data_IF_217916379378
#
_entry.id   IF_217916379378
#
_cell.length_a   1.000
_cell.length_b   1.000
_cell.length_c   1.000
_cell.angle_alpha   90.00
_cell.angle_beta   90.00
_cell.angle_gamma   90.00
#
_symmetry.space_group_name_H-M   'P 1'
#
loop_
_entity.id
_entity.type
_entity.pdbx_description
1 polymer ?
#
# COMPACT_ATOMS: atom_id res chain seq x y z
N UNK A 1 5.88 25.41 -26.02
CA UNK A 1 5.46 25.25 -24.26
C UNK A 1 4.85 26.45 -24.07
N UNK A 2 3.49 24.85 -23.98
CA UNK A 2 2.04 25.68 -23.18
C UNK A 2 2.79 25.26 -21.83
N UNK A 3 2.70 26.33 -20.88
CA UNK A 3 2.53 26.39 -19.43
C UNK A 3 1.15 25.71 -19.28
N UNK A 4 1.02 24.40 -18.21
CA UNK A 4 -0.12 24.06 -18.22
C UNK A 4 -1.05 24.82 -17.00
N UNK A 5 -2.18 24.85 -17.41
CA UNK A 5 -2.95 26.49 -16.89
C UNK A 5 -3.88 24.96 -15.34
N UNK A 6 -3.74 26.18 -14.70
CA UNK A 6 -4.37 25.54 -13.08
C UNK A 6 -5.44 25.06 -13.08
N UNK A 7 -6.05 25.12 -14.25
CA UNK A 7 -7.35 23.86 -14.42
C UNK A 7 -7.17 22.62 -14.37
N UNK A 8 -5.57 22.28 -15.30
CA UNK A 8 -5.11 21.26 -15.65
C UNK A 8 -4.36 20.24 -14.52
N UNK A 9 -4.02 21.28 -14.24
CA UNK A 9 -3.30 20.62 -12.63
C UNK A 9 -4.28 20.19 -11.72
N UNK A 10 -5.21 20.86 -11.32
CA UNK A 10 -6.86 20.23 -10.84
C UNK A 10 -7.46 19.72 -10.73
N UNK A 11 -7.26 19.30 -12.29
CA UNK A 11 -8.34 18.25 -13.23
C UNK A 11 -7.71 16.97 -12.73
N UNK A 12 -5.83 17.33 -12.71
CA UNK A 12 -5.30 16.05 -12.65
C UNK A 12 -5.20 15.34 -11.24
N UNK A 13 -5.28 16.56 -10.22
CA UNK A 13 -5.36 15.83 -8.99
C UNK A 13 -7.10 15.48 -8.54
N UNK A 14 -7.50 16.06 -9.14
CA UNK A 14 -9.36 15.66 -9.34
C UNK A 14 -9.27 14.50 -9.63
N UNK A 15 -8.82 13.95 -10.63
CA UNK A 15 -8.88 12.48 -11.69
C UNK A 15 -7.71 11.87 -11.08
N UNK A 16 -6.88 11.95 -10.44
CA UNK A 16 -6.31 11.27 -9.50
C UNK A 16 -7.07 11.04 -8.18
N UNK A 17 -8.28 9.87 -7.95
CA UNK A 17 -8.31 9.45 -7.21
C UNK A 17 -7.27 8.38 -6.58
N UNK A 18 -6.43 8.54 -5.63
CA UNK A 18 -5.18 7.31 -4.92
C UNK A 18 -5.57 6.06 -5.18
N UNK A 19 -4.62 5.27 -5.77
CA UNK A 19 -5.08 4.09 -5.92
C UNK A 19 -5.51 3.25 -4.49
N UNK A 20 -6.77 2.76 -4.44
CA UNK A 20 -7.38 2.16 -3.37
C UNK A 20 -6.59 0.98 -2.52
N UNK A 21 -6.70 1.13 -1.21
CA UNK A 21 -5.97 -0.31 -0.60
C UNK A 21 -6.29 -0.84 -0.65
N UNK A 22 -5.76 -2.25 -0.71
CA UNK A 22 -5.96 -3.65 -0.84
C UNK A 22 -6.79 -3.87 0.45
N UNK A 23 -6.50 -3.36 1.80
CA UNK A 23 -7.16 -3.78 3.11
C UNK A 23 -7.70 -2.64 3.50
N UNK A 24 -8.65 -1.74 3.12
CA UNK A 24 -9.39 -0.51 3.76
C UNK A 24 -9.98 -0.71 5.36
N UNK A 25 -10.64 -0.43 5.48
CA UNK A 25 -11.47 0.03 6.89
C UNK A 25 -12.58 -0.99 6.77
N UNK A 26 -12.97 -1.84 5.79
CA UNK A 26 -14.11 -2.54 5.53
C UNK A 26 -13.43 -3.90 5.67
N UNK A 27 -12.05 -4.12 5.36
CA UNK A 27 -11.28 -5.28 5.12
C UNK A 27 -12.18 -6.41 5.80
N UNK A 28 -12.24 -7.51 5.27
CA UNK A 28 -12.85 -8.79 6.08
C UNK A 28 -11.98 -9.72 6.14
N UNK A 29 -11.86 -10.94 7.24
CA UNK A 29 -11.11 -11.96 6.66
C UNK A 29 -11.44 -12.56 6.05
N UNK A 30 -10.07 -12.92 5.18
CA UNK A 30 -9.86 -13.78 4.22
C UNK A 30 -10.04 -13.33 3.20
N UNK A 31 -10.00 -11.69 2.52
CA UNK A 31 -9.52 -10.80 2.02
C UNK A 31 -8.41 -11.13 1.28
N UNK A 32 -7.86 -11.74 0.33
CA UNK A 32 -7.02 -11.31 -0.69
C UNK A 32 -6.21 -10.42 -1.43
N UNK A 33 -4.98 -10.45 -1.86
CA UNK A 33 -4.22 -9.70 -2.29
C UNK A 33 -3.68 -11.04 -3.50
N UNK A 34 -4.17 -10.59 -4.67
CA UNK A 34 -3.02 -11.71 -5.52
C UNK A 34 -3.09 -10.52 -6.74
N UNK A 35 -1.46 -10.29 -7.28
CA UNK A 35 -1.03 -9.69 -8.53
C UNK A 35 0.30 -9.00 -8.60
N UNK A 36 0.79 -8.30 -9.27
CA UNK A 36 2.07 -7.94 -10.03
C UNK A 36 2.21 -6.80 -9.36
N UNK A 37 3.80 -6.75 -8.77
CA UNK A 37 4.37 -5.45 -8.11
C UNK A 37 4.56 -4.34 -8.53
N UNK A 38 3.83 -3.31 -9.93
CA UNK A 38 3.88 -2.67 -10.68
C UNK A 38 4.97 -1.15 -10.05
N UNK A 39 4.41 -0.61 -9.08
CA UNK A 39 5.85 0.28 -8.27
C UNK A 39 5.36 0.32 -6.96
N UNK A 40 6.65 1.12 -6.29
CA UNK A 40 6.53 1.31 -4.75
C UNK A 40 6.64 2.60 -4.76
N UNK A 41 5.89 3.20 -3.77
CA UNK A 41 5.24 4.87 -3.39
C UNK A 41 5.92 4.94 -2.23
N UNK A 42 6.14 6.29 -1.64
CA UNK A 42 6.57 6.70 -0.26
C UNK A 42 5.39 8.00 -0.10
N UNK A 43 4.09 8.12 0.78
CA UNK A 43 3.72 8.53 0.93
C UNK A 43 3.77 9.22 2.50
N UNK A 44 3.02 10.65 2.48
CA UNK A 44 3.14 11.17 3.69
C UNK A 44 1.94 10.61 4.81
N UNK A 45 2.02 10.37 5.55
CA UNK A 45 1.16 9.66 6.44
C UNK A 45 0.44 10.75 6.96
N UNK A 46 -0.98 10.37 6.66
CA UNK A 46 -1.97 11.47 7.42
C UNK A 46 -2.78 10.63 8.46
N UNK A 47 -3.58 11.26 9.31
CA UNK A 47 -4.62 10.87 10.56
C UNK A 47 -6.01 10.41 10.03
N UNK A 48 -6.42 10.34 10.57
CA UNK A 48 -8.47 9.68 10.50
C UNK A 48 -9.26 11.30 9.81
N UNK A 49 -8.50 12.34 9.88
CA UNK A 49 -9.38 13.61 9.50
C UNK A 49 -8.29 14.19 8.14
N UNK A 50 -7.08 13.62 7.62
CA UNK A 50 -6.70 14.02 6.51
C UNK A 50 -5.64 14.47 6.91
N UNK A 51 -5.16 14.82 8.06
CA UNK A 51 -4.06 16.05 8.43
C UNK A 51 -2.91 14.91 8.35
N UNK A 52 -1.59 15.68 7.86
CA UNK A 52 -0.45 15.33 7.85
C UNK A 52 0.57 14.66 8.95
N UNK A 53 1.40 13.65 9.35
CA UNK A 53 1.44 13.29 10.69
C UNK A 53 2.86 13.79 10.72
N UNK A 54 3.46 14.50 11.66
CA UNK A 54 5.54 14.45 11.83
C UNK A 54 5.63 13.41 12.92
N UNK A 55 7.10 13.62 13.04
CA UNK A 55 7.91 13.33 14.54
C UNK A 55 8.32 14.39 15.13
N UNK A 56 7.08 14.14 16.51
CA UNK A 56 7.76 14.98 17.35
C UNK A 56 7.64 14.12 18.67
N UNK A 57 8.97 14.20 19.41
CA UNK A 57 9.43 13.50 20.85
C UNK A 57 9.36 12.12 20.35
N UNK A 58 10.11 11.18 19.08
CA UNK A 58 9.48 10.34 18.56
C UNK A 58 8.11 9.70 18.29
N UNK A 59 6.57 10.53 18.16
CA UNK A 59 5.93 10.19 18.25
C UNK A 59 5.15 11.41 16.89
N UNK A 60 4.39 9.84 16.53
CA UNK A 60 3.55 11.05 15.24
C UNK A 60 2.40 11.88 16.08
N UNK A 61 2.33 13.21 15.34
CA UNK A 61 1.53 14.61 15.91
C UNK A 61 1.22 15.25 14.54
N UNK A 62 0.28 15.53 14.65
CA UNK A 62 -0.28 16.71 12.89
C UNK A 62 0.04 17.64 13.45
N UNK A 63 0.95 18.25 14.36
CA UNK A 63 1.63 19.52 14.52
C UNK A 63 2.48 19.06 13.06
N UNK A 64 2.70 20.27 12.37
CA UNK A 64 3.61 20.69 11.55
C UNK A 64 5.11 21.16 11.71
N UNK A 65 5.44 20.20 13.15
CA UNK A 65 7.49 20.49 12.92
C UNK A 65 7.79 18.87 13.11
N UNK A 66 9.09 18.82 13.10
CA UNK A 66 9.85 17.83 12.67
C UNK A 66 9.98 16.75 11.36
N UNK A 67 10.01 15.89 11.36
CA UNK A 67 10.26 15.34 9.91
C UNK A 67 9.21 14.13 10.13
N UNK A 68 8.67 14.64 8.23
CA UNK A 68 7.27 13.85 8.38
C UNK A 68 7.13 12.40 8.26
N UNK A 69 6.17 11.81 8.85
CA UNK A 69 6.00 10.63 9.05
C UNK A 69 5.93 9.76 7.40
N UNK A 70 6.67 8.95 6.79
CA UNK A 70 6.62 8.20 5.38
C UNK A 70 6.02 7.12 5.88
N UNK A 71 5.05 6.58 5.27
CA UNK A 71 4.66 5.48 4.82
C UNK A 71 5.12 4.93 3.44
N UNK A 72 5.64 3.23 3.05
CA UNK A 72 5.97 2.87 2.15
C UNK A 72 4.82 1.61 1.97
N UNK A 73 4.34 2.61 0.11
CA UNK A 73 3.58 1.66 0.02
C UNK A 73 3.74 0.95 -1.36
N UNK A 74 3.18 -0.18 -1.39
CA UNK A 74 3.53 -0.67 -2.96
C UNK A 74 1.99 -0.65 -3.75
N UNK A 75 2.22 -1.00 -5.02
CA UNK A 75 0.81 -0.61 -5.79
C UNK A 75 0.71 -1.89 -6.34
N UNK A 76 0.39 -2.58 -6.42
CA UNK A 76 -0.48 -4.41 -7.13
C UNK A 76 -1.06 -3.88 -7.90
N UNK A 77 -1.08 -4.52 -9.39
CA UNK A 77 -1.71 -4.60 -10.14
C UNK A 77 -2.28 -5.90 -9.97
N UNK A 78 -3.96 -6.37 -10.11
CA UNK A 78 -4.46 -6.85 -9.43
C UNK A 78 -5.04 -7.65 -11.07
N UNK A 79 -5.21 -8.75 -10.81
CA UNK A 79 -5.99 -10.06 -11.67
C UNK A 79 -7.25 -9.81 -12.18
N UNK A 80 -7.86 -9.08 -10.85
CA UNK A 80 -8.89 -8.90 -11.21
C UNK A 80 -9.90 -7.01 -11.23
N UNK A 81 -10.75 -6.90 -11.66
CA UNK A 81 -11.42 -5.35 -11.48
C UNK A 81 -12.90 -5.38 -11.06
N UNK A 82 -13.25 -4.99 -10.49
CA UNK A 82 -14.08 -4.60 -9.63
C UNK A 82 -15.23 -4.11 -10.74
N UNK A 83 -14.87 -3.07 -11.52
CA UNK A 83 -16.15 -2.17 -12.36
C UNK A 83 -14.96 -1.79 -13.70
N UNK A 84 -15.60 -0.99 -14.47
CA UNK A 84 -15.17 -0.62 -15.67
C UNK A 84 -14.45 -0.04 -15.70
N UNK A 85 -14.24 0.97 -15.03
CA UNK A 85 -13.26 2.42 -14.60
C UNK A 85 -12.14 1.72 -13.24
N UNK A 86 -12.49 0.86 -12.88
CA UNK A 86 -11.55 0.08 -12.03
C UNK A 86 -10.17 -0.25 -12.97
N UNK A 87 -8.56 0.36 -12.70
CA UNK A 87 -7.79 0.12 -13.25
C UNK A 87 -7.22 -1.34 -12.78
N UNK A 88 -7.64 -1.84 -11.97
CA UNK A 88 -7.40 -3.13 -11.12
C UNK A 88 -5.95 -3.08 -10.18
N UNK A 89 -5.51 -1.50 -9.70
CA UNK A 89 -4.59 -1.06 -9.03
C UNK A 89 -5.32 -1.23 -7.77
N UNK A 90 -4.17 -1.92 -6.66
CA UNK A 90 -4.45 -1.88 -5.13
C UNK A 90 -3.17 -1.54 -4.87
N UNK A 91 -3.27 -0.55 -3.42
CA UNK A 91 -2.23 0.12 -2.46
C UNK A 91 -2.30 -0.78 -1.66
N UNK A 92 -0.98 -1.18 -1.22
CA UNK A 92 -0.43 -2.09 0.08
C UNK A 92 0.56 -1.41 1.00
N UNK A 93 -0.06 -0.36 1.89
CA UNK A 93 0.78 -0.55 3.03
C UNK A 93 1.56 -1.17 3.42
N UNK A 94 2.91 -0.81 3.56
CA UNK A 94 3.95 -1.67 4.38
C UNK A 94 4.12 -1.25 5.47
N UNK A 95 2.89 -1.79 6.62
CA UNK A 95 2.92 -1.69 8.38
C UNK A 95 3.64 -2.90 8.45
N UNK A 96 3.71 -2.42 9.81
CA UNK A 96 4.51 -3.66 10.62
C UNK A 96 3.73 -5.01 10.08
N UNK A 97 2.70 -5.48 10.44
CA UNK A 97 2.07 -6.42 10.39
C UNK A 97 2.39 -7.56 8.66
N UNK A 98 2.11 -6.45 7.90
CA UNK A 98 2.51 -6.25 6.60
C UNK A 98 3.74 -6.67 6.30
N UNK A 99 4.56 -5.84 6.99
CA UNK A 99 6.01 -6.32 6.43
C UNK A 99 6.29 -7.31 6.91
N UNK A 100 6.38 -8.13 8.12
CA UNK A 100 6.30 -9.20 9.05
C UNK A 100 5.60 -10.42 8.14
N UNK A 101 4.53 -10.72 7.43
CA UNK A 101 4.13 -11.29 6.66
C UNK A 101 4.27 -11.50 5.46
N UNK A 102 4.74 -10.26 4.43
CA UNK A 102 5.30 -10.35 3.17
C UNK A 102 6.76 -10.62 3.49
N UNK A 103 7.70 -10.70 4.45
CA UNK A 103 9.12 -10.86 4.90
C UNK A 103 9.11 -12.05 4.87
N UNK A 104 8.27 -13.02 5.24
CA UNK A 104 7.92 -14.42 5.50
C UNK A 104 7.77 -15.10 4.03
N UNK A 105 7.14 -14.56 3.46
CA UNK A 105 6.89 -15.18 2.01
C UNK A 105 8.33 -15.14 0.89
N UNK A 106 9.17 -13.33 0.80
CA UNK A 106 10.06 -13.56 0.43
C UNK A 106 10.96 -14.50 0.74
N UNK A 107 11.36 -14.58 1.91
CA UNK A 107 12.50 -15.30 2.42
C UNK A 107 12.09 -16.70 2.28
N UNK A 108 10.92 -17.53 2.38
CA UNK A 108 10.55 -18.49 1.41
C UNK A 108 10.95 -18.59 -0.25
N UNK A 109 10.21 -17.83 -0.81
CA UNK A 109 11.14 -17.76 -2.06
C UNK A 109 12.76 -17.66 -2.70
N UNK A 110 13.30 -17.63 -1.42
CA UNK A 110 14.73 -17.60 -1.87
C UNK A 110 15.15 -16.09 -1.75
N UNK A 111 14.89 -15.66 -1.88
CA UNK A 111 14.91 -13.88 -2.06
C UNK A 111 15.35 -13.00 -0.82
N UNK A 112 16.13 -12.01 -0.83
CA UNK A 112 16.35 -10.84 -0.39
C UNK A 112 15.52 -9.70 -0.17
N UNK A 113 14.56 -9.47 -1.09
CA UNK A 113 13.50 -8.80 -0.90
C UNK A 113 12.92 -8.58 -2.59
N UNK A 114 12.00 -7.68 -2.26
CA UNK A 114 10.83 -7.47 -3.23
C UNK A 114 12.00 -6.62 -4.33
N UNK A 115 10.91 -6.98 -5.69
CA UNK A 115 11.15 -5.93 -6.82
C UNK A 115 9.91 -5.45 -7.68
N UNK A 116 10.25 -4.72 -8.51
CA UNK A 116 8.85 -4.23 -9.19
C UNK A 116 9.30 -5.47 -10.67
N UNK A 117 8.00 -5.66 -10.91
CA UNK A 117 7.63 -7.52 -11.60
C UNK A 117 7.33 -8.32 -10.97
N UNK A 118 8.23 -8.17 -9.82
CA UNK A 118 7.47 -9.08 -8.55
C UNK A 118 6.20 -9.49 -8.10
N UNK A 119 5.57 -11.14 -8.30
CA UNK A 119 4.54 -11.10 -8.46
C UNK A 119 4.18 -11.68 -6.51
N UNK A 120 3.06 -11.49 -6.00
CA UNK A 120 2.16 -11.91 -4.92
C UNK A 120 1.17 -12.71 -4.99
N UNK A 121 1.02 -13.85 -4.28
CA UNK A 121 -0.24 -14.57 -4.56
C UNK A 121 -0.86 -15.04 -3.13
N UNK A 122 -2.11 -14.49 -3.23
CA UNK A 122 -2.51 -15.32 -1.92
C UNK A 122 -2.24 -14.65 -0.73
N UNK A 123 -1.79 -12.86 -0.66
CA UNK A 123 -1.61 -12.25 0.46
C UNK A 123 -2.84 -12.30 1.15
N UNK A 124 -3.44 -12.72 2.05
CA UNK A 124 -4.52 -12.48 2.83
C UNK A 124 -4.28 -11.55 4.33
N UNK A 125 -5.67 -10.98 4.59
CA UNK A 125 -5.77 -10.74 6.10
C UNK A 125 -6.89 -12.15 6.84
N UNK A 126 -5.60 -12.66 7.30
CA UNK A 126 -6.36 -14.01 8.17
C UNK A 126 -6.89 -14.04 9.52
N UNK A 127 -6.92 -12.45 10.03
CA UNK A 127 -7.87 -11.82 11.01
C UNK A 127 -7.20 -10.94 11.68
N UNK A 128 -7.84 -10.93 13.33
CA UNK A 128 -7.43 -9.95 14.13
C UNK A 128 -6.84 -10.18 15.21
N UNK A 129 -5.77 -9.77 15.72
CA UNK A 129 -4.93 -9.98 17.37
C UNK A 129 -5.98 -9.40 18.44
N UNK A 130 -6.04 -9.85 19.45
CA UNK A 130 -6.58 -9.60 20.78
C UNK A 130 -6.24 -7.98 20.79
N UNK A 131 -5.73 -7.62 20.65
CA UNK A 131 -4.76 -5.97 21.02
C UNK A 131 -5.00 -5.38 19.65
N UNK A 132 -6.04 -5.40 19.03
CA UNK A 132 -6.76 -4.94 17.84
C UNK A 132 -5.84 -4.59 16.68
N UNK A 133 -4.51 -5.24 16.18
CA UNK A 133 -3.59 -5.63 15.08
C UNK A 133 -4.54 -6.58 14.33
N UNK A 134 -4.16 -6.29 13.11
CA UNK A 134 -4.41 -6.81 11.90
C UNK A 134 -3.21 -8.30 12.26
N UNK A 135 -3.61 -9.08 11.30
CA UNK A 135 -2.57 -10.51 11.07
C UNK A 135 -3.22 -10.65 9.65
N UNK A 136 -1.93 -11.10 8.99
CA UNK A 136 -1.86 -11.36 7.84
C UNK A 136 -0.89 -12.62 7.52
N UNK A 137 -1.43 -13.51 6.48
CA UNK A 137 -0.99 -14.53 5.83
C UNK A 137 -0.26 -14.19 4.97
N UNK A 138 1.64 -13.90 4.43
CA UNK A 138 1.81 -13.55 3.65
C UNK A 138 1.71 -14.47 1.90
N UNK A 139 1.01 -15.70 1.94
CA UNK A 139 0.58 -16.04 1.00
C UNK A 139 2.09 -16.42 -0.02
N UNK A 140 2.31 -16.48 -1.12
CA UNK A 140 3.92 -16.39 -1.74
C UNK A 140 4.05 -15.35 -2.73
N UNK A 141 5.41 -15.67 -2.43
CA UNK A 141 5.96 -14.08 -3.59
C UNK A 141 6.95 -15.12 -4.63
N UNK A 142 6.94 -14.61 -5.55
CA UNK A 142 7.30 -14.92 -6.65
C UNK A 142 8.65 -13.73 -7.55
N UNK A 143 9.30 -13.84 -7.73
CA UNK A 143 10.50 -12.71 -8.15
C UNK A 143 9.95 -12.65 -9.74
N UNK A 144 10.44 -11.43 -10.52
CA UNK A 144 10.36 -11.22 -11.56
C UNK A 144 11.33 -12.05 -12.29
N UNK A 145 10.47 -12.54 -13.43
CA UNK A 145 11.50 -13.57 -14.59
C UNK A 145 12.78 -12.51 -15.09
N UNK A 146 13.75 -13.13 -14.93
CA UNK A 146 15.10 -12.34 -15.60
C UNK A 146 14.92 -12.54 -16.92
#
# INVERSE_FOLDING_TARGET
MTASTDLDLINADLMTAGVPNAFGRDAQRGDTLTGEIVAVERRHRRDSTGQPLYWVDRKPSPIETGQPVIDNVLIVQTDTRDHEDDDGQRSLRLDRDVKKALSEAIRAAGEKGIAIGGRIEGFMLAGHAQGGGRIYDGGTYTPPTA
#
